data_IF_261675667375
#
_entry.id   IF_261675667375
#
_cell.length_a   1.000
_cell.length_b   1.000
_cell.length_c   1.000
_cell.angle_alpha   90.00
_cell.angle_beta   90.00
_cell.angle_gamma   90.00
#
_symmetry.space_group_name_H-M   'P 1'
#
loop_
_entity.id
_entity.type
_entity.pdbx_description
1 polymer ?
#
# COMPACT_ATOMS: atom_id res chain seq x y z
N UNK A 1 15.57 12.09 28.04
CA UNK A 1 17.23 11.90 28.06
C UNK A 1 17.69 12.18 27.00
N UNK A 2 17.25 13.03 26.27
CA UNK A 2 18.56 14.27 26.04
C UNK A 2 19.84 13.40 26.09
N UNK A 3 20.46 14.21 25.35
CA UNK A 3 22.20 14.19 24.88
C UNK A 3 22.49 14.59 23.81
N UNK A 4 22.82 14.48 23.01
CA UNK A 4 23.95 15.96 22.72
C UNK A 4 23.18 17.17 21.48
N UNK A 5 23.63 18.38 22.35
CA UNK A 5 23.65 19.70 21.23
C UNK A 5 25.15 20.47 22.04
N UNK A 6 25.70 20.94 21.27
CA UNK A 6 26.56 21.77 21.63
C UNK A 6 28.16 21.09 20.80
N UNK A 7 28.57 22.55 19.77
CA UNK A 7 28.98 23.64 19.84
C UNK A 7 28.97 24.39 18.25
N UNK A 8 28.43 25.75 17.79
CA UNK A 8 28.94 26.60 16.66
C UNK A 8 28.45 27.49 16.44
N UNK A 9 28.04 28.79 17.69
CA UNK A 9 27.38 29.65 16.78
C UNK A 9 28.01 30.28 15.86
N UNK A 10 26.95 30.55 14.39
CA UNK A 10 27.52 31.33 13.43
C UNK A 10 26.26 31.44 12.81
N UNK A 11 26.43 32.69 11.88
CA UNK A 11 24.98 33.43 11.96
C UNK A 11 24.09 32.90 10.93
N UNK A 12 22.91 32.84 11.31
CA UNK A 12 21.82 32.18 10.69
C UNK A 12 21.59 32.14 8.95
N UNK A 13 22.19 31.08 8.23
CA UNK A 13 21.78 30.53 7.38
C UNK A 13 20.34 29.74 7.25
N UNK A 14 19.20 30.23 6.53
CA UNK A 14 18.23 29.61 6.53
C UNK A 14 18.31 27.99 6.31
N UNK A 15 17.60 27.08 6.61
CA UNK A 15 17.98 25.70 6.18
C UNK A 15 17.41 25.91 4.71
N UNK A 16 17.45 26.15 3.39
CA UNK A 16 16.47 25.46 2.53
C UNK A 16 17.46 23.95 2.40
N UNK A 17 17.03 23.39 2.76
CA UNK A 17 17.16 21.86 2.67
C UNK A 17 15.70 21.55 3.02
N UNK A 18 14.50 21.38 2.02
CA UNK A 18 13.48 20.54 1.34
C UNK A 18 13.98 19.77 1.64
N UNK A 19 13.74 18.76 2.36
CA UNK A 19 13.94 17.02 2.07
C UNK A 19 13.07 16.72 1.14
N UNK A 20 13.00 16.39 -0.66
CA UNK A 20 12.23 16.11 -1.73
C UNK A 20 11.95 14.50 -1.38
N UNK A 21 11.38 13.77 -1.62
CA UNK A 21 10.81 12.51 -1.12
C UNK A 21 11.59 11.93 -2.93
N UNK A 22 12.74 10.92 -1.76
CA UNK A 22 14.04 10.26 -3.04
C UNK A 22 12.82 8.81 -4.00
N UNK A 23 11.59 9.15 -3.73
CA UNK A 23 11.23 8.46 -4.67
C UNK A 23 11.45 7.13 -4.60
N UNK A 24 11.82 6.40 -3.31
CA UNK A 24 12.16 5.03 -2.67
C UNK A 24 11.03 4.77 -1.38
N UNK A 25 10.18 3.45 -1.48
CA UNK A 25 9.27 3.18 -0.53
C UNK A 25 10.37 2.07 0.10
N UNK A 26 10.13 1.99 1.71
CA UNK A 26 10.11 1.17 2.30
C UNK A 26 9.12 -0.43 2.13
N UNK A 27 10.04 -1.37 2.27
CA UNK A 27 9.34 -2.84 2.36
C UNK A 27 9.34 -3.81 3.29
N UNK A 28 8.66 -4.41 3.92
CA UNK A 28 8.56 -5.62 5.02
C UNK A 28 8.10 -6.42 4.40
N UNK A 29 8.26 -7.72 4.61
CA UNK A 29 7.76 -9.06 4.09
C UNK A 29 7.72 -9.79 5.78
N UNK A 30 5.86 -10.56 5.78
CA UNK A 30 5.83 -11.11 6.64
C UNK A 30 6.67 -12.88 6.79
N UNK A 31 6.49 -13.25 5.78
CA UNK A 31 7.21 -14.69 4.81
C UNK A 31 8.68 -14.69 5.74
N UNK A 32 9.57 -13.55 4.95
CA UNK A 32 11.08 -13.75 5.29
C UNK A 32 11.05 -13.55 6.57
N UNK A 33 10.91 -12.59 7.49
CA UNK A 33 10.51 -12.27 8.75
C UNK A 33 10.70 -13.39 9.64
N UNK A 34 9.27 -14.05 9.41
CA UNK A 34 8.74 -15.36 10.28
C UNK A 34 9.68 -16.31 10.28
N UNK A 35 10.31 -16.93 8.68
CA UNK A 35 11.62 -17.82 8.51
C UNK A 35 12.70 -17.17 8.71
N UNK A 36 13.16 -16.37 9.31
CA UNK A 36 14.25 -16.14 9.70
C UNK A 36 14.38 -16.24 11.20
N UNK A 37 13.28 -15.92 11.95
CA UNK A 37 12.73 -15.91 13.81
C UNK A 37 12.52 -17.54 13.68
N UNK A 38 12.40 -18.59 12.94
CA UNK A 38 11.96 -19.88 12.94
C UNK A 38 13.21 -20.27 13.61
N UNK A 39 14.55 -20.08 12.37
CA UNK A 39 15.40 -20.45 12.29
C UNK A 39 16.93 -20.07 13.43
N UNK A 40 16.78 -19.16 13.93
CA UNK A 40 17.24 -18.33 14.61
C UNK A 40 17.49 -18.82 15.88
N UNK A 41 18.29 -19.47 16.44
CA UNK A 41 18.77 -19.91 17.49
C UNK A 41 18.18 -19.66 19.30
N UNK A 42 17.46 -20.26 19.79
CA UNK A 42 17.17 -19.60 21.14
C UNK A 42 17.23 -19.27 21.80
N UNK A 43 18.94 -18.52 22.02
CA UNK A 43 19.91 -18.60 23.02
C UNK A 43 19.95 -16.78 23.02
N UNK A 44 19.75 -16.36 21.58
CA UNK A 44 19.77 -15.23 21.03
C UNK A 44 18.44 -14.62 21.11
N UNK A 45 17.33 -15.50 21.21
CA UNK A 45 15.81 -14.99 22.06
C UNK A 45 15.99 -14.24 23.21
N UNK A 46 17.17 -14.98 24.02
CA UNK A 46 17.63 -14.25 25.68
C UNK A 46 17.51 -12.49 25.24
N UNK A 47 17.80 -11.89 24.31
CA UNK A 47 18.27 -10.45 24.14
C UNK A 47 16.53 -9.45 23.99
N UNK A 48 15.57 -10.52 23.98
CA UNK A 48 14.21 -10.07 23.94
C UNK A 48 13.71 -9.51 25.17
N UNK A 49 14.51 -9.09 26.22
CA UNK A 49 13.83 -8.77 27.70
C UNK A 49 13.84 -7.40 27.76
N UNK A 50 13.98 -6.68 26.66
CA UNK A 50 13.98 -5.24 27.32
C UNK A 50 13.01 -4.05 26.09
N UNK A 51 12.13 -4.57 25.45
CA UNK A 51 11.34 -4.00 25.10
C UNK A 51 11.37 -2.71 23.48
N UNK A 52 12.71 -2.60 24.07
CA UNK A 52 13.46 -2.02 22.99
C UNK A 52 13.93 -2.25 21.23
N UNK A 53 14.33 -3.66 22.26
CA UNK A 53 14.32 -5.04 21.00
C UNK A 53 13.28 -5.40 19.32
N UNK A 54 12.27 -5.33 19.76
CA UNK A 54 11.52 -5.12 19.35
C UNK A 54 11.05 -4.55 17.74
N UNK A 55 11.14 -3.41 18.52
CA UNK A 55 11.05 -2.23 17.08
C UNK A 55 12.40 -2.36 16.55
N UNK A 56 13.57 -2.58 16.74
CA UNK A 56 15.09 -2.38 16.83
C UNK A 56 15.03 -4.02 15.41
N UNK A 57 14.28 -5.19 16.17
CA UNK A 57 14.25 -6.22 15.14
C UNK A 57 13.53 -5.85 13.80
N UNK A 58 11.93 -5.56 14.11
CA UNK A 58 11.25 -4.64 12.98
C UNK A 58 12.29 -4.10 12.01
N UNK A 59 12.88 -2.98 12.71
CA UNK A 59 13.97 -2.46 11.51
C UNK A 59 14.59 -2.88 10.98
N UNK A 60 15.41 -3.61 11.39
CA UNK A 60 16.40 -4.70 10.84
C UNK A 60 15.92 -5.32 9.82
N UNK A 61 14.55 -5.68 9.29
CA UNK A 61 14.07 -6.15 8.33
C UNK A 61 13.29 -5.89 7.42
N UNK A 62 13.61 -4.18 7.39
CA UNK A 62 12.89 -3.09 6.39
C UNK A 62 14.07 -3.21 5.39
N UNK A 63 13.69 -3.14 4.08
CA UNK A 63 14.55 -2.87 3.05
C UNK A 63 13.81 -1.69 2.43
N UNK A 64 14.79 -1.51 1.42
CA UNK A 64 14.04 -0.06 0.37
C UNK A 64 14.11 -0.44 -0.96
N UNK A 65 13.24 -0.01 -2.02
CA UNK A 65 13.22 -0.24 -3.41
C UNK A 65 12.29 1.28 -4.17
N UNK A 66 13.24 1.35 -5.33
CA UNK A 66 12.53 1.96 -6.06
C UNK A 66 10.82 2.45 -6.75
N UNK A 67 10.28 3.38 -6.30
CA UNK A 67 9.07 3.34 -6.94
C UNK A 67 9.15 3.66 -8.22
N UNK A 68 8.92 2.52 -9.05
CA UNK A 68 9.36 2.11 -10.78
C UNK A 68 7.68 3.23 -11.51
N UNK A 69 8.29 3.36 -12.88
CA UNK A 69 7.32 4.51 -13.56
C UNK A 69 5.96 3.73 -13.70
N UNK A 70 6.13 2.51 -14.09
CA UNK A 70 4.74 1.81 -13.85
C UNK A 70 3.71 1.42 -13.18
N UNK A 71 4.14 1.17 -11.67
CA UNK A 71 2.88 1.43 -10.44
C UNK A 71 2.87 3.02 -10.22
N UNK A 72 3.53 4.25 -10.69
CA UNK A 72 2.92 5.29 -10.69
C UNK A 72 1.66 5.62 -11.39
N UNK A 73 2.16 5.31 -12.86
CA UNK A 73 0.99 5.19 -14.11
C UNK A 73 -0.18 4.47 -13.21
N UNK A 74 -0.40 3.21 -12.23
CA UNK A 74 -1.01 2.70 -12.27
C UNK A 74 -1.85 2.94 -11.46
N UNK A 75 -1.70 3.60 -10.13
CA UNK A 75 -1.98 4.42 -9.51
C UNK A 75 -2.43 5.58 -9.92
N UNK A 76 -2.06 6.33 -10.45
CA UNK A 76 -2.57 7.73 -11.29
C UNK A 76 -3.76 7.22 -12.32
N UNK A 77 -3.54 5.94 -12.88
CA UNK A 77 -4.39 5.96 -13.75
C UNK A 77 -6.12 5.14 -13.02
N UNK A 78 -5.99 4.54 -12.02
CA UNK A 78 -7.17 4.09 -11.20
C UNK A 78 -7.54 5.39 -10.43
N UNK A 79 -7.09 6.05 -10.01
CA UNK A 79 -7.32 7.54 -9.14
C UNK A 79 -8.03 8.32 -10.34
N UNK A 80 -7.92 7.99 -11.43
CA UNK A 80 -8.38 9.44 -12.77
C UNK A 80 -9.64 8.69 -13.14
N UNK A 81 -9.90 7.48 -13.10
CA UNK A 81 -10.99 6.71 -13.66
C UNK A 81 -11.92 7.31 -12.60
N UNK A 82 -11.54 6.94 -11.29
CA UNK A 82 -12.60 7.24 -10.40
C UNK A 82 -12.91 8.71 -10.63
N UNK A 83 -11.95 9.09 -10.28
CA UNK A 83 -12.39 10.88 -10.68
C UNK A 83 -13.13 11.27 -11.88
N UNK A 84 -13.18 10.66 -12.93
CA UNK A 84 -14.09 11.04 -14.15
C UNK A 84 -15.29 10.47 -13.53
N UNK A 85 -15.35 9.59 -13.06
CA UNK A 85 -17.10 8.90 -12.56
C UNK A 85 -17.84 9.97 -11.85
N UNK A 86 -16.74 10.54 -10.81
CA UNK A 86 -17.27 11.53 -10.39
C UNK A 86 -17.89 12.86 -11.12
N UNK A 87 -16.97 13.29 -12.57
CA UNK A 87 -17.06 14.30 -13.08
C UNK A 87 -18.39 13.90 -14.38
N UNK A 88 -18.56 12.97 -14.67
CA UNK A 88 -19.74 12.23 -15.46
C UNK A 88 -20.82 12.21 -14.61
N UNK A 89 -20.83 12.42 -13.40
CA UNK A 89 -22.12 12.28 -12.21
C UNK A 89 -22.30 13.37 -11.89
N UNK A 90 -21.59 14.75 -12.06
CA UNK A 90 -22.01 16.10 -11.79
C UNK A 90 -21.44 16.32 -10.15
N UNK A 91 -20.34 15.40 -10.49
CA UNK A 91 -20.29 15.92 -8.58
C UNK A 91 -20.67 15.53 -7.67
N UNK A 92 -21.43 14.28 -7.89
CA UNK A 92 -22.26 13.45 -6.55
C UNK A 92 -21.30 13.14 -5.48
N UNK A 93 -21.68 14.06 -4.72
CA UNK A 93 -20.78 14.18 -3.38
C UNK A 93 -21.06 12.30 -2.71
N UNK A 94 -22.36 11.58 -2.80
CA UNK A 94 -22.57 10.53 -2.09
C UNK A 94 -21.64 9.38 -2.96
N UNK A 95 -21.70 9.61 -4.11
CA UNK A 95 -21.09 9.04 -5.31
C UNK A 95 -19.56 8.75 -4.99
N UNK A 96 -18.63 10.16 -4.36
CA UNK A 96 -17.82 10.23 -4.05
C UNK A 96 -17.34 9.38 -3.05
N UNK A 97 -17.86 9.87 -1.58
CA UNK A 97 -18.07 8.58 -0.37
C UNK A 97 -17.86 7.50 -0.56
N UNK A 98 -18.77 6.79 -1.52
CA UNK A 98 -18.95 5.34 -1.77
C UNK A 98 -17.97 4.90 -2.40
N UNK A 99 -16.67 5.66 -3.64
CA UNK A 99 -15.83 5.30 -4.09
C UNK A 99 -14.61 5.57 -3.42
N UNK A 100 -14.59 6.31 -2.49
CA UNK A 100 -13.39 6.69 -1.27
C UNK A 100 -13.73 5.70 -0.02
N UNK A 101 -14.35 4.51 -0.21
CA UNK A 101 -14.88 3.40 0.53
C UNK A 101 -14.37 2.16 0.15
N UNK A 102 -14.06 2.10 -1.19
CA UNK A 102 -13.68 1.12 -1.74
C UNK A 102 -12.09 0.67 -1.14
N UNK A 103 -11.86 -0.21 -1.12
CA UNK A 103 -10.91 -1.19 -0.57
C UNK A 103 -10.10 -2.37 -1.55
N UNK A 104 -10.83 -2.81 -2.57
CA UNK A 104 -10.69 -4.00 -3.50
C UNK A 104 -12.05 -4.50 -3.84
N UNK A 105 -12.92 -4.45 -3.39
CA UNK A 105 -14.46 -4.48 -3.69
C UNK A 105 -14.96 -4.16 -5.09
N UNK A 106 -14.88 -3.13 -5.06
CA UNK A 106 -15.15 -2.61 -6.74
C UNK A 106 -14.01 -3.01 -7.96
N UNK A 107 -12.59 -3.14 -7.78
CA UNK A 107 -11.98 -3.74 -8.51
C UNK A 107 -12.87 -5.67 -8.60
N UNK A 108 -13.27 -6.36 -7.56
CA UNK A 108 -13.70 -7.62 -7.37
C UNK A 108 -15.39 -7.71 -8.08
N UNK A 109 -16.02 -6.90 -8.21
CA UNK A 109 -17.53 -6.70 -8.65
C UNK A 109 -17.14 -6.08 -10.33
N UNK A 110 -15.99 -5.36 -10.56
CA UNK A 110 -15.80 -5.04 -12.02
C UNK A 110 -15.32 -6.04 -13.25
N UNK A 111 -15.04 -7.49 -11.76
CA UNK A 111 -14.59 -8.59 -13.17
C UNK A 111 -15.39 -10.06 -12.40
N UNK A 112 -16.36 -9.35 -12.25
CA UNK A 112 -17.49 -10.49 -11.49
C UNK A 112 -17.28 -11.57 -9.91
N UNK A 113 -16.25 -11.16 -9.49
CA UNK A 113 -15.48 -12.10 -8.36
C UNK A 113 -15.72 -11.82 -7.19
N UNK A 114 -17.00 -10.61 -6.88
CA UNK A 114 -17.04 -10.04 -5.37
C UNK A 114 -17.95 -11.23 -4.57
N UNK A 115 -18.83 -11.87 -5.01
CA UNK A 115 -19.59 -13.09 -4.03
C UNK A 115 -18.76 -14.06 -3.66
N UNK A 116 -17.55 -14.13 -4.52
CA UNK A 116 -16.47 -15.50 -3.96
C UNK A 116 -15.34 -14.73 -3.23
N UNK A 117 -15.09 -13.89 -3.08
CA UNK A 117 -13.70 -12.78 -2.45
C UNK A 117 -14.13 -11.69 -1.62
N UNK A 118 -15.39 -11.18 -1.41
CA UNK A 118 -16.11 -10.36 -0.57
C UNK A 118 -15.31 -10.32 1.06
N UNK A 119 -15.48 -11.81 1.57
CA UNK A 119 -15.11 -11.78 2.44
C UNK A 119 -13.85 -11.09 2.98
N UNK A 120 -12.57 -11.56 1.69
CA UNK A 120 -11.53 -10.86 1.69
C UNK A 120 -10.80 -9.34 1.79
N UNK A 121 -12.00 -8.36 1.34
CA UNK A 121 -12.06 -7.08 1.63
C UNK A 121 -12.93 -6.58 2.72
N UNK A 122 -14.24 -6.41 1.91
CA UNK A 122 -15.25 -5.23 2.95
C UNK A 122 -15.35 -6.27 3.77
N UNK A 123 -15.77 -7.54 3.67
CA UNK A 123 -16.36 -8.37 4.99
C UNK A 123 -15.68 -8.43 6.57
N UNK A 124 -14.15 -8.46 6.13
CA UNK A 124 -13.45 -7.74 7.48
C UNK A 124 -12.87 -6.33 7.94
N UNK A 125 -11.74 -6.55 8.98
CA UNK A 125 -11.84 -5.43 9.32
C UNK A 125 -10.62 -4.58 8.20
N UNK A 126 -9.95 -3.65 8.25
CA UNK A 126 -9.37 -3.32 7.20
C UNK A 126 -7.65 -3.84 7.46
N UNK A 127 -7.34 -3.94 8.39
CA UNK A 127 -5.55 -4.62 8.86
C UNK A 127 -6.21 -6.16 9.04
N UNK A 128 -7.01 -6.35 9.09
CA UNK A 128 -7.31 -8.28 8.45
C UNK A 128 -7.15 -8.16 6.86
N UNK A 129 -7.88 -7.62 6.68
CA UNK A 129 -7.89 -7.69 4.80
C UNK A 129 -6.65 -7.14 4.32
N UNK A 130 -5.90 -6.26 4.77
CA UNK A 130 -4.24 -5.57 4.48
C UNK A 130 -3.63 -6.68 4.85
N UNK A 131 -3.29 -7.74 5.93
CA UNK A 131 -2.37 -8.93 6.40
C UNK A 131 -2.87 -10.66 5.52
N UNK A 132 -4.08 -10.33 5.57
CA UNK A 132 -4.72 -11.88 4.40
C UNK A 132 -4.01 -11.87 3.19
N UNK A 133 -4.07 -10.36 2.74
CA UNK A 133 -3.76 -10.16 0.96
C UNK A 133 -2.84 -10.09 1.08
N UNK A 134 -1.85 -9.44 1.90
CA UNK A 134 -0.20 -9.68 1.91
C UNK A 134 0.16 -11.35 1.71
N UNK A 135 -0.29 -12.41 2.78
CA UNK A 135 0.20 -13.63 2.68
C UNK A 135 -0.58 -14.02 1.30
N UNK A 136 -1.74 -13.72 1.04
CA UNK A 136 -2.38 -14.71 -0.24
C UNK A 136 -1.06 -14.42 -1.41
N UNK A 137 -0.63 -12.69 -1.67
CA UNK A 137 -0.38 -12.35 -2.81
C UNK A 137 1.37 -12.70 -2.20
N UNK A 138 2.47 -13.07 -1.35
CA UNK A 138 3.26 -13.50 -1.27
C UNK A 138 3.56 -15.39 -2.05
N UNK A 139 2.13 -15.87 -1.14
CA UNK A 139 1.66 -17.23 -1.84
C UNK A 139 1.29 -17.67 -3.42
N UNK A 140 0.49 -16.96 -4.36
CA UNK A 140 0.76 -16.90 -5.13
C UNK A 140 1.87 -16.58 -5.88
N UNK A 141 2.25 -15.40 -5.53
CA UNK A 141 4.00 -15.10 -6.09
C UNK A 141 4.68 -16.49 -6.48
N UNK A 142 5.43 -16.51 -5.15
CA UNK A 142 5.97 -17.93 -5.05
C UNK A 142 5.35 -19.16 -5.85
N UNK A 143 3.93 -19.45 -5.86
CA UNK A 143 3.92 -20.77 -6.33
C UNK A 143 3.81 -20.81 -7.86
N UNK A 144 3.23 -19.34 -8.61
CA UNK A 144 3.59 -19.62 -9.79
C UNK A 144 4.80 -18.80 -10.38
N UNK A 145 5.75 -18.31 -9.67
CA UNK A 145 7.44 -18.21 -9.62
C UNK A 145 7.66 -20.15 -9.94
N UNK A 146 7.15 -21.00 -9.09
CA UNK A 146 7.48 -22.05 -9.66
C UNK A 146 6.99 -22.89 -10.51
N UNK A 147 5.57 -22.57 -11.32
CA UNK A 147 5.11 -23.25 -12.01
C UNK A 147 5.78 -23.09 -13.78
N UNK A 148 6.25 -21.77 -13.80
CA UNK A 148 6.32 -21.10 -15.02
C UNK A 148 7.40 -20.64 -15.21
N UNK A 149 8.52 -21.18 -14.63
CA UNK A 149 10.02 -20.97 -14.56
C UNK A 149 9.86 -18.73 -14.75
N UNK A 150 11.22 -18.48 -13.83
CA UNK A 150 11.45 -17.24 -13.42
C UNK A 150 11.26 -15.96 -14.83
N UNK A 151 11.39 -16.40 -15.79
CA UNK A 151 10.76 -15.23 -17.04
C UNK A 151 9.45 -14.65 -17.20
N UNK A 152 8.68 -15.42 -17.08
CA UNK A 152 7.12 -15.29 -16.71
C UNK A 152 6.52 -14.34 -15.91
N UNK A 153 7.39 -13.62 -14.77
CA UNK A 153 6.80 -12.79 -13.83
C UNK A 153 6.20 -11.71 -14.50
N UNK A 154 4.94 -11.75 -14.60
CA UNK A 154 4.25 -10.15 -15.12
C UNK A 154 4.70 -8.96 -14.77
N UNK A 155 4.62 -7.74 -14.90
CA UNK A 155 4.49 -6.63 -14.65
C UNK A 155 3.73 -6.35 -13.23
N UNK A 156 2.88 -6.28 -13.40
CA UNK A 156 2.07 -6.71 -12.52
C UNK A 156 2.32 -7.56 -11.40
N UNK A 157 2.71 -8.86 -11.14
CA UNK A 157 2.90 -9.59 -10.06
C UNK A 157 4.29 -8.57 -9.61
N UNK A 158 4.90 -7.93 -9.78
CA UNK A 158 6.11 -7.10 -9.47
C UNK A 158 5.38 -6.20 -8.44
N UNK A 159 4.39 -5.47 -9.70
CA UNK A 159 3.98 -3.87 -8.59
C UNK A 159 3.00 -4.69 -7.48
N UNK A 160 2.05 -5.55 -7.44
CA UNK A 160 1.67 -6.55 -6.33
C UNK A 160 2.21 -6.48 -5.23
N UNK A 161 3.39 -7.41 -5.20
CA UNK A 161 4.33 -7.66 -4.44
C UNK A 161 4.83 -5.97 -3.74
N UNK A 162 5.26 -5.40 -4.47
CA UNK A 162 5.75 -3.71 -4.20
C UNK A 162 5.02 -3.06 -3.48
N UNK A 163 3.58 -3.32 -3.92
CA UNK A 163 2.50 -2.55 -2.75
C UNK A 163 2.04 -3.21 -1.74
N UNK A 164 2.26 -4.29 -1.82
CA UNK A 164 1.95 -5.48 -0.86
C UNK A 164 3.20 -6.08 0.32
N UNK A 165 4.45 -5.31 -0.03
CA UNK A 165 5.23 -5.77 1.14
C UNK A 165 5.54 -3.85 1.44
N UNK A 166 4.91 -2.34 0.77
CA UNK A 166 4.72 -1.62 1.33
C UNK A 166 3.53 -1.71 2.52
N UNK A 167 2.36 -1.95 1.79
CA UNK A 167 1.64 -1.81 2.90
C UNK A 167 1.32 -2.36 4.17
N UNK A 168 2.15 -3.44 3.99
CA UNK A 168 2.73 -4.51 5.38
C UNK A 168 3.98 -3.56 6.28
N UNK A 169 4.68 -2.85 5.40
CA UNK A 169 5.48 -1.78 6.31
C UNK A 169 4.56 -0.61 6.96
N UNK A 170 3.74 -0.44 6.33
CA UNK A 170 3.25 0.75 6.90
C UNK A 170 2.24 -0.01 8.05
N UNK A 171 1.69 -1.13 8.36
CA UNK A 171 1.35 -1.79 8.92
C UNK A 171 1.93 -1.77 10.57
N UNK A 172 3.05 -2.44 10.28
CA UNK A 172 4.35 -2.64 11.65
C UNK A 172 4.82 -1.44 11.83
N UNK A 173 5.26 -0.38 10.82
CA UNK A 173 6.27 0.66 11.22
C UNK A 173 5.84 2.33 11.28
N UNK A 174 3.92 2.50 10.59
CA UNK A 174 3.53 3.39 10.66
C UNK A 174 2.58 3.15 10.89
N UNK A 175 1.89 2.78 12.21
CA UNK A 175 0.15 1.83 12.13
C UNK A 175 -0.35 3.27 12.12
N UNK A 176 0.03 4.54 12.63
CA UNK A 176 -0.98 5.18 12.86
C UNK A 176 -1.58 5.98 11.71
N UNK A 177 -0.61 5.70 10.12
CA UNK A 177 -1.17 6.21 9.13
C UNK A 177 -2.12 5.45 8.54
N UNK A 178 -2.52 4.21 9.15
CA UNK A 178 -4.04 3.17 9.00
C UNK A 178 -4.75 4.06 9.75
N UNK A 179 -6.15 3.24 9.01
CA UNK A 179 -7.47 3.22 9.62
C UNK A 179 -7.24 2.43 10.79
N UNK A 180 -7.82 2.90 12.27
CA UNK A 180 -7.56 2.45 13.25
C UNK A 180 -8.34 0.56 13.09
N UNK A 181 -7.51 0.41 14.22
CA UNK A 181 -7.52 -1.29 14.67
C UNK A 181 -6.72 -2.21 15.12
N UNK A 182 -6.87 -3.41 14.92
CA UNK A 182 -5.96 -4.46 16.02
C UNK A 182 -4.92 -4.93 15.58
N UNK A 183 -4.54 -4.01 14.34
CA UNK A 183 -3.25 -4.24 12.78
C UNK A 183 -2.20 -5.06 14.01
N UNK A 184 -1.76 -4.81 15.34
CA UNK A 184 -0.25 -4.88 15.55
C UNK A 184 -0.54 -6.25 16.63
N UNK A 185 -1.90 -6.79 16.76
CA UNK A 185 -2.49 -8.02 17.50
C UNK A 185 -2.40 -9.16 16.61
N UNK A 186 -3.11 -8.62 15.39
CA UNK A 186 -3.25 -9.53 14.30
C UNK A 186 -1.63 -9.85 13.56
N UNK A 187 -0.84 -8.86 13.31
CA UNK A 187 0.42 -9.03 13.01
C UNK A 187 1.04 -9.88 14.14
N UNK A 188 1.00 -10.07 15.32
CA UNK A 188 1.88 -10.64 16.06
C UNK A 188 1.23 -12.17 16.42
N UNK A 189 0.12 -12.33 16.30
CA UNK A 189 -0.58 -13.45 16.41
C UNK A 189 0.00 -14.43 15.06
N UNK A 190 -0.05 -13.77 13.93
CA UNK A 190 0.07 -13.97 12.25
C UNK A 190 1.62 -14.40 12.41
N UNK A 191 2.68 -13.77 13.19
CA UNK A 191 4.08 -14.02 13.19
C UNK A 191 4.35 -15.29 13.82
N UNK A 192 3.41 -15.65 15.32
CA UNK A 192 3.90 -16.31 16.16
C UNK A 192 3.35 -17.67 15.61
N UNK A 193 2.07 -17.45 14.47
CA UNK A 193 1.85 -19.13 13.89
C UNK A 193 2.49 -19.23 12.85
N UNK A 194 3.65 -18.49 12.12
CA UNK A 194 3.71 -18.62 11.04
C UNK A 194 5.35 -19.31 11.76
N UNK A 195 5.62 -18.54 12.07
CA UNK A 195 6.63 -19.30 13.08
C UNK A 195 7.23 -20.29 13.81
N UNK A 196 5.41 -20.37 14.23
CA UNK A 196 5.33 -22.33 14.85
C UNK A 196 5.25 -23.23 13.71
N UNK A 197 4.87 -22.74 12.28
CA UNK A 197 4.74 -23.41 11.68
C UNK A 197 6.19 -23.69 10.39
N UNK A 198 6.78 -22.49 10.24
CA UNK A 198 8.31 -23.00 9.39
C UNK A 198 9.14 -23.83 10.66
N UNK A 199 8.95 -23.90 11.66
CA UNK A 199 9.87 -24.48 12.64
C UNK A 199 9.51 -25.76 13.21
N UNK A 200 8.16 -26.14 12.67
CA UNK A 200 7.71 -27.85 12.76
C UNK A 200 8.13 -28.19 10.95
N UNK A 201 8.71 -27.44 10.06
CA UNK A 201 8.77 -28.20 8.66
C UNK A 201 9.98 -27.55 8.20
N UNK A 202 10.88 -27.33 9.31
CA UNK A 202 12.38 -26.64 9.31
C UNK A 202 12.96 -27.56 7.75
N UNK A 203 13.25 -29.09 8.57
CA UNK A 203 13.95 -29.91 7.39
C UNK A 203 13.27 -30.13 6.05
N UNK A 204 12.76 -29.49 6.04
CA UNK A 204 12.07 -29.61 4.67
C UNK A 204 12.34 -27.87 3.74
N UNK A 205 11.90 -26.75 4.09
CA UNK A 205 11.88 -25.61 4.17
C UNK A 205 13.11 -25.20 3.99
N UNK A 206 14.04 -26.01 5.22
CA UNK A 206 16.01 -25.10 4.55
C UNK A 206 16.08 -23.81 4.15
N UNK A 207 15.43 -23.01 4.93
CA UNK A 207 15.02 -21.46 4.95
C UNK A 207 15.04 -20.83 3.32
N UNK A 208 14.31 -21.73 2.78
CA UNK A 208 14.50 -21.14 1.29
C UNK A 208 12.51 -20.92 1.09
N UNK A 209 12.43 -19.50 1.09
CA UNK A 209 10.78 -18.91 0.68
C UNK A 209 10.05 -19.60 -0.01
N UNK A 210 10.64 -20.05 -1.32
CA UNK A 210 9.62 -20.31 -2.12
C UNK A 210 9.09 -21.73 -1.15
N UNK A 211 10.05 -22.83 -0.55
CA UNK A 211 9.64 -23.99 -0.04
C UNK A 211 8.74 -23.60 0.96
N UNK A 212 8.74 -22.64 1.81
CA UNK A 212 8.26 -22.33 2.63
C UNK A 212 6.51 -21.67 2.15
N UNK A 213 6.62 -21.28 1.24
CA UNK A 213 5.28 -21.11 0.59
C UNK A 213 4.62 -22.17 -0.23
N UNK A 214 5.81 -22.46 -0.88
CA UNK A 214 4.90 -23.89 -0.91
C UNK A 214 3.96 -24.72 -0.10
N UNK A 215 4.88 -25.47 1.64
CA UNK A 215 4.14 -26.00 2.10
C UNK A 215 3.25 -25.65 2.85
N UNK A 216 3.59 -24.10 3.15
CA UNK A 216 2.38 -23.69 3.76
C UNK A 216 0.77 -23.69 2.84
N UNK A 217 0.79 -23.36 1.57
CA UNK A 217 -0.23 -23.51 0.53
C UNK A 217 -0.77 -24.71 0.81
N UNK A 218 0.23 -25.85 0.76
CA UNK A 218 -0.71 -27.25 1.06
C UNK A 218 -1.06 -27.56 1.66
N UNK A 219 -0.88 -26.84 3.15
CA UNK A 219 -1.76 -26.71 4.16
C UNK A 219 -3.24 -27.06 3.93
N UNK A 220 -4.34 -28.25 4.34
CA UNK A 220 -6.11 -28.09 3.98
C UNK A 220 -6.50 -26.68 4.94
N UNK A 221 -7.44 -26.29 4.16
CA UNK A 221 -7.43 -25.24 4.69
C UNK A 221 -9.65 -25.11 4.79
N UNK A 222 -10.08 -26.14 4.76
CA UNK A 222 -11.33 -26.30 4.70
C UNK A 222 -12.20 -27.16 6.41
N UNK A 223 -11.28 -26.79 7.41
CA UNK A 223 -11.67 -26.56 8.18
C UNK A 223 -12.13 -25.67 8.83
N UNK A 224 -13.25 -25.16 9.78
CA UNK A 224 -13.28 -23.94 9.81
C UNK A 224 -12.24 -23.44 10.85
N UNK A 225 -11.19 -22.63 10.47
CA UNK A 225 -10.55 -21.95 11.10
C UNK A 225 -11.38 -21.16 12.64
N UNK A 226 -12.23 -20.57 12.71
CA UNK A 226 -12.93 -20.47 13.68
C UNK A 226 -13.35 -21.27 14.77
N UNK A 227 -13.66 -22.63 14.25
CA UNK A 227 -13.44 -23.95 14.92
C UNK A 227 -12.50 -24.00 15.69
N UNK A 228 -11.71 -24.07 15.29
CA UNK A 228 -10.73 -24.97 15.81
C UNK A 228 -9.66 -23.77 16.70
N UNK A 229 -9.79 -21.83 16.53
CA UNK A 229 -8.77 -21.06 17.31
C UNK A 229 -9.53 -21.08 18.32
N UNK A 230 -10.73 -20.78 18.56
CA UNK A 230 -11.79 -19.38 19.26
C UNK A 230 -11.24 -18.08 19.21
N UNK A 231 -11.77 -17.57 20.39
CA UNK A 231 -11.61 -16.31 20.28
C UNK A 231 -10.32 -15.48 21.07
N UNK A 232 -9.73 -16.54 21.12
CA UNK A 232 -8.20 -16.13 21.53
C UNK A 232 -6.73 -15.58 20.68
N UNK A 233 -6.67 -16.35 19.59
CA UNK A 233 -6.39 -16.15 18.46
C UNK A 233 -6.47 -15.41 16.90
N UNK A 234 -5.86 -14.31 16.82
CA UNK A 234 -6.34 -13.26 15.73
C UNK A 234 -5.37 -13.28 14.83
N UNK A 235 -4.56 -14.08 14.38
CA UNK A 235 -3.92 -14.54 13.34
C UNK A 235 -4.47 -14.70 12.41
N UNK A 236 -3.81 -14.40 11.29
CA UNK A 236 -4.79 -14.65 9.62
C UNK A 236 -3.94 -15.60 8.49
N UNK A 237 -3.10 -16.22 9.20
CA UNK A 237 -2.14 -16.84 8.27
C UNK A 237 -2.90 -18.16 7.10
N UNK A 238 -3.59 -18.90 7.66
CA UNK A 238 -4.49 -19.98 6.85
C UNK A 238 -5.82 -19.12 6.24
N UNK A 239 -6.00 -17.83 6.74
CA UNK A 239 -7.19 -17.14 6.04
C UNK A 239 -6.40 -16.44 4.44
N UNK A 240 -5.66 -16.12 4.51
CA UNK A 240 -4.18 -15.44 3.37
C UNK A 240 -4.10 -17.14 2.68
N UNK A 241 -3.86 -17.69 3.43
CA UNK A 241 -3.09 -19.36 2.76
C UNK A 241 -4.84 -19.79 1.47
N UNK A 242 -5.75 -19.29 2.56
CA UNK A 242 -7.20 -19.95 1.68
C UNK A 242 -7.62 -18.74 0.80
N UNK A 243 -6.93 -17.39 0.75
CA UNK A 243 -7.44 -16.72 -0.16
C UNK A 243 -6.66 -16.77 -1.34
N UNK A 244 -5.40 -17.44 -1.09
CA UNK A 244 -4.25 -17.27 -2.24
C UNK A 244 -4.67 -18.93 -3.14
N UNK A 245 -5.37 -19.79 -2.30
CA UNK A 245 -6.28 -21.46 -3.61
C UNK A 245 -7.15 -20.32 -4.38
N UNK A 246 -8.10 -19.36 -3.40
CA UNK A 246 -9.43 -19.14 -4.12
C UNK A 246 -8.99 -17.75 -5.79
N UNK A 247 -7.88 -17.52 -5.53
CA UNK A 247 -7.23 -16.61 -6.19
C UNK A 247 -6.42 -17.35 -7.62
N UNK A 248 -5.55 -18.75 -6.96
CA UNK A 248 -5.06 -19.53 -8.17
C UNK A 248 -6.14 -20.28 -8.62
N UNK A 249 -7.53 -20.74 -8.19
CA UNK A 249 -8.27 -21.22 -8.84
C UNK A 249 -9.34 -20.55 -9.46
N UNK A 250 -9.14 -19.02 -9.45
CA UNK A 250 -10.28 -18.38 -9.73
C UNK A 250 -10.27 -18.19 -11.37
N UNK A 251 -11.81 -18.18 -12.12
CA UNK A 251 -12.29 -18.26 -13.36
C UNK A 251 -13.72 -17.70 -12.93
N UNK A 252 -13.31 -16.34 -13.57
CA UNK A 252 -14.80 -15.58 -13.84
C UNK A 252 -15.68 -15.59 -14.37
N UNK A 253 -16.65 -15.74 -14.42
CA UNK A 253 -18.30 -16.53 -15.21
C UNK A 253 -17.82 -15.59 -16.45
N UNK A 254 -17.29 -14.68 -16.93
CA UNK A 254 -17.38 -13.89 -18.66
C UNK A 254 -16.06 -13.79 -19.11
N UNK A 255 -14.86 -14.03 -18.57
CA UNK A 255 -13.53 -14.23 -19.17
C UNK A 255 -12.83 -15.23 -19.98
N UNK A 256 -12.96 -15.52 -21.01
CA UNK A 256 -12.84 -16.59 -21.74
C UNK A 256 -11.09 -16.69 -21.70
N UNK A 257 -10.19 -15.77 -21.83
CA UNK A 257 -9.05 -15.38 -21.67
C UNK A 257 -8.56 -15.04 -20.25
N UNK A 258 -9.30 -15.80 -19.22
CA UNK A 258 -8.96 -15.94 -17.49
C UNK A 258 -7.33 -16.10 -17.83
N UNK A 259 -6.17 -15.39 -17.26
CA UNK A 259 -4.76 -16.51 -16.94
C UNK A 259 -3.82 -15.79 -15.78
N UNK A 260 -3.05 -15.64 -16.28
CA UNK A 260 -1.60 -15.31 -15.18
C UNK A 260 -1.97 -13.63 -14.94
N UNK A 261 -1.79 -13.26 -16.12
CA UNK A 261 -1.58 -11.70 -16.47
C UNK A 261 -2.65 -11.33 -16.08
N UNK A 262 -3.73 -11.36 -16.33
CA UNK A 262 -5.15 -10.90 -15.96
C UNK A 262 -5.47 -11.11 -13.94
N UNK A 263 -5.13 -12.11 -13.72
CA UNK A 263 -5.10 -12.15 -12.09
C UNK A 263 -3.61 -11.37 -11.95
N UNK A 264 -2.75 -11.18 -11.76
CA UNK A 264 -1.91 -10.66 -11.26
C UNK A 264 -2.41 -8.88 -11.26
N UNK A 265 -2.89 -8.28 -12.76
CA UNK A 265 -3.76 -7.17 -13.04
C UNK A 265 -5.01 -6.55 -12.05
N UNK A 266 -5.30 -8.03 -11.51
CA UNK A 266 -6.88 -7.78 -10.72
C UNK A 266 -5.77 -7.39 -9.08
N UNK A 267 -5.00 -8.29 -9.27
CA UNK A 267 -4.25 -8.74 -7.57
C UNK A 267 -3.91 -6.74 -7.58
N UNK A 268 -3.35 -6.64 -8.61
CA UNK A 268 -2.44 -5.08 -8.15
C UNK A 268 -3.71 -4.24 -8.65
N UNK A 269 -4.54 -3.64 -8.75
CA UNK A 269 -5.57 -3.08 -8.85
C UNK A 269 -6.41 -3.02 -6.92
N UNK A 270 -6.87 -4.15 -6.76
CA UNK A 270 -6.83 -4.46 -5.61
C UNK A 270 -6.13 -3.61 -4.43
N UNK A 271 -4.99 -3.48 -4.40
CA UNK A 271 -3.27 -3.05 -3.91
C UNK A 271 -3.52 -1.89 -3.99
N UNK A 272 -4.11 -1.07 -5.07
CA UNK A 272 -3.87 0.42 -5.36
C UNK A 272 -5.12 1.01 -4.53
N UNK A 273 -6.76 0.20 -4.58
CA UNK A 273 -7.94 0.58 -3.71
C UNK A 273 -7.88 0.34 -2.29
N UNK A 274 -6.45 -0.86 -1.79
CA UNK A 274 -5.92 -0.71 -0.20
C UNK A 274 -5.60 0.56 0.29
N UNK A 275 -4.42 0.69 -1.08
CA UNK A 275 -3.61 1.75 -0.85
C UNK A 275 -4.49 3.46 -0.88
N UNK A 276 -4.86 3.58 -1.82
CA UNK A 276 -6.26 4.81 -1.75
C UNK A 276 -7.26 4.85 -0.50
N UNK A 277 -7.58 3.92 -0.09
CA UNK A 277 -8.28 3.60 1.55
C UNK A 277 -7.61 4.00 2.59
N UNK A 278 -6.72 3.63 2.54
CA UNK A 278 -5.44 4.18 3.84
C UNK A 278 -5.14 5.35 3.73
N UNK A 279 -4.81 6.26 2.20
CA UNK A 279 -4.62 7.17 2.20
C UNK A 279 -5.61 8.52 2.36
N UNK A 280 -7.05 8.04 2.11
CA UNK A 280 -8.26 8.60 2.88
C UNK A 280 -8.50 8.99 4.06
N UNK A 281 -8.18 7.35 5.03
CA UNK A 281 -8.16 7.67 6.18
C UNK A 281 -7.03 8.13 7.13
N UNK A 282 -6.16 8.35 6.26
CA UNK A 282 -4.87 8.70 7.50
C UNK A 282 -4.97 9.50 7.80
N UNK A 283 -4.76 10.55 8.66
CA UNK A 283 -5.21 11.65 9.28
C UNK A 283 -3.89 12.94 8.81
N UNK A 284 -4.72 13.63 8.38
CA UNK A 284 -3.92 15.09 7.91
C UNK A 284 -2.76 15.32 8.93
N UNK A 285 -2.56 15.14 10.41
CA UNK A 285 -1.45 15.54 10.83
C UNK A 285 -0.40 14.41 10.73
N UNK A 286 -0.67 13.22 10.07
CA UNK A 286 0.04 12.41 9.82
C UNK A 286 1.01 12.66 9.00
N UNK A 287 -0.16 12.56 7.34
CA UNK A 287 0.27 12.98 6.61
C UNK A 287 1.56 14.49 6.60
N UNK A 288 0.95 15.27 7.56
CA UNK A 288 1.97 16.48 7.43
C UNK A 288 3.16 16.33 7.94
N UNK A 289 3.68 15.46 9.21
CA UNK A 289 4.26 14.93 9.82
C UNK A 289 5.38 14.13 8.84
N UNK A 290 4.56 13.51 7.70
CA UNK A 290 5.99 12.74 6.69
C UNK A 290 6.07 13.39 5.64
N UNK A 291 5.33 14.28 5.20
CA UNK A 291 6.14 16.06 4.83
C UNK A 291 7.21 16.52 4.91
N UNK A 292 7.23 16.81 6.54
CA UNK A 292 8.15 17.45 7.27
C UNK A 292 9.86 16.58 6.94
N UNK A 293 9.60 15.01 6.85
CA UNK A 293 10.48 14.31 6.45
C UNK A 293 10.63 14.09 4.79
N UNK A 294 10.12 14.39 4.38
CA UNK A 294 10.32 14.53 2.91
C UNK A 294 9.02 13.89 2.00
N UNK A 295 8.14 13.32 2.31
CA UNK A 295 7.53 12.68 2.12
C UNK A 295 7.17 11.64 1.85
N UNK A 296 6.25 10.40 1.65
CA UNK A 296 5.81 9.19 1.83
C UNK A 296 5.26 8.86 0.37
N UNK A 297 4.71 7.15 0.58
CA UNK A 297 4.02 7.07 -0.70
C UNK A 297 2.77 7.41 -0.56
N UNK A 298 2.13 6.82 0.48
CA UNK A 298 0.75 7.33 0.97
C UNK A 298 0.43 8.93 0.75
N UNK A 299 1.53 9.77 1.42
CA UNK A 299 1.28 11.23 1.58
C UNK A 299 0.48 11.56 0.33
N UNK A 300 1.43 11.46 -1.00
CA UNK A 300 1.55 11.36 -2.47
C UNK A 300 0.37 11.16 -2.90
N UNK A 301 -0.13 9.62 -2.35
CA UNK A 301 -1.83 9.37 -3.40
C UNK A 301 -2.64 10.00 -2.58
N UNK A 302 -2.11 10.81 -1.32
CA UNK A 302 -3.69 11.36 -0.61
C UNK A 302 -3.48 12.75 -1.12
N UNK A 303 -2.51 13.18 -1.66
CA UNK A 303 -2.51 14.76 -2.14
C UNK A 303 -2.54 14.79 -3.83
N UNK A 304 -2.46 13.20 -4.56
CA UNK A 304 -2.97 13.40 -5.70
C UNK A 304 -4.45 12.84 -5.70
N UNK A 305 -4.62 12.21 -5.11
CA UNK A 305 -6.58 12.57 -4.41
C UNK A 305 -6.95 13.59 -4.45
N UNK A 306 -6.43 14.21 -3.18
CA UNK A 306 -6.79 15.71 -3.31
C UNK A 306 -6.75 16.58 -4.66
N UNK A 307 -6.25 16.30 -5.66
CA UNK A 307 -5.81 17.16 -6.69
C UNK A 307 -6.94 16.60 -7.56
N UNK A 308 -7.33 15.32 -7.55
CA UNK A 308 -8.27 14.92 -8.14
C UNK A 308 -9.37 14.93 -7.92
N UNK A 309 -9.91 15.96 -7.16
CA UNK A 309 -11.12 16.22 -6.09
C UNK A 309 -11.84 14.99 -5.23
N UNK A 310 -10.99 13.81 -5.34
CA UNK A 310 -11.31 12.35 -4.30
C UNK A 310 -10.75 13.14 -2.77
N UNK A 311 -11.98 13.60 -2.26
CA UNK A 311 -11.51 14.51 -1.04
C UNK A 311 -13.01 14.74 -0.73
N UNK A 312 -13.44 14.16 0.57
CA UNK A 312 -14.66 14.56 1.50
C UNK A 312 -14.34 15.41 2.09
N UNK A 313 -13.25 16.20 2.41
CA UNK A 313 -12.74 17.50 3.21
C UNK A 313 -12.80 18.70 1.87
N UNK A 314 -12.55 18.42 0.90
CA UNK A 314 -12.40 19.75 -0.18
C UNK A 314 -13.90 20.04 -0.77
N UNK A 315 -14.80 18.88 -0.58
CA UNK A 315 -16.30 19.24 -1.49
C UNK A 315 -17.05 19.38 -0.84
N UNK A 316 -17.02 19.40 0.75
CA UNK A 316 -17.73 20.53 1.87
C UNK A 316 -17.79 21.59 1.38
N UNK A 317 -16.44 22.10 0.92
CA UNK A 317 -16.25 23.44 0.10
C UNK A 317 -17.23 23.84 -1.49
N UNK A 318 -17.43 23.09 -1.54
CA UNK A 318 -17.83 23.32 -3.39
C UNK A 318 -19.87 22.99 -2.99
N UNK A 319 -19.71 22.48 -2.02
CA UNK A 319 -21.05 22.46 -1.94
C UNK A 319 -22.14 23.51 -1.47
N UNK A 320 -21.30 24.88 -1.50
CA UNK A 320 -21.51 25.75 -0.46
C UNK A 320 -21.77 26.88 -2.25
N UNK A 321 -20.79 26.39 -3.03
CA UNK A 321 -21.02 26.72 -4.47
C UNK A 321 -22.20 26.48 -5.41
N UNK A 322 -23.03 26.67 -5.12
CA UNK A 322 -23.92 25.92 -6.44
C UNK A 322 -24.65 27.50 -6.81
N UNK A 323 -24.08 27.33 -8.64
CA UNK A 323 -24.32 28.55 -9.49
C UNK A 323 -24.16 29.99 -8.80
N UNK A 324 -23.50 30.43 -10.34
CA UNK A 324 -23.78 29.95 -11.44
C UNK A 324 -21.70 30.97 -12.07
N UNK A 325 -20.88 30.29 -10.79
CA UNK A 325 -19.78 31.14 -10.81
C UNK A 325 -18.70 29.83 -11.48
N UNK A 326 -18.84 29.09 -12.48
CA UNK A 326 -18.14 27.77 -12.83
C UNK A 326 -16.93 29.00 -13.71
N UNK A 327 -17.43 30.30 -14.19
CA UNK A 327 -16.30 31.06 -14.71
C UNK A 327 -15.69 31.87 -13.62
N UNK A 328 -16.21 32.00 -12.74
CA UNK A 328 -15.59 32.90 -11.78
C UNK A 328 -14.41 32.33 -10.99
N UNK A 329 -14.64 31.34 -10.76
CA UNK A 329 -13.62 30.08 -9.67
C UNK A 329 -12.49 29.60 -10.96
N UNK A 330 -13.14 29.83 -11.89
CA UNK A 330 -11.93 28.95 -13.24
C UNK A 330 -11.06 29.86 -13.40
N UNK A 331 -11.98 31.60 -13.60
CA UNK A 331 -11.01 32.54 -13.81
C UNK A 331 -10.36 33.34 -12.20
N UNK A 332 -10.75 32.69 -11.00
CA UNK A 332 -10.27 32.63 -9.89
C UNK A 332 -9.02 31.88 -9.91
N UNK A 333 -8.97 30.68 -10.03
CA UNK A 333 -8.09 29.69 -10.28
C UNK A 333 -7.27 30.22 -11.63
N UNK A 334 -7.59 30.67 -12.86
CA UNK A 334 -6.65 31.20 -13.75
C UNK A 334 -5.87 32.27 -13.32
N UNK A 335 -6.76 33.31 -12.45
CA UNK A 335 -6.07 34.26 -12.22
C UNK A 335 -5.09 34.13 -11.10
N UNK A 336 -4.79 33.32 -9.85
CA UNK A 336 -4.18 32.61 -9.27
C UNK A 336 -2.98 32.30 -10.24
N UNK A 337 -3.51 31.40 -11.32
CA UNK A 337 -2.34 30.82 -11.81
C UNK A 337 -2.04 31.92 -13.24
N UNK A 338 -2.43 33.16 -13.57
CA UNK A 338 -1.93 34.03 -13.95
C UNK A 338 -1.34 35.26 -13.73
N UNK A 339 -0.84 35.38 -12.14
CA UNK A 339 -0.06 36.35 -11.85
C UNK A 339 1.00 35.63 -12.54
N UNK A 340 2.05 36.50 -13.19
CA UNK A 340 3.55 36.21 -13.72
C UNK A 340 4.45 36.36 -12.33
N UNK A 341 5.35 35.29 -12.30
CA UNK A 341 6.44 35.30 -11.21
C UNK A 341 5.90 35.00 -9.61
N UNK A 342 5.29 34.20 -9.01
CA UNK A 342 6.66 33.07 -8.45
C UNK A 342 6.39 31.82 -8.93
N UNK A 343 7.26 30.64 -9.12
CA UNK A 343 8.25 29.52 -9.30
C UNK A 343 7.53 29.11 -8.08
N UNK A 344 6.60 27.79 -7.52
CA UNK A 344 6.53 27.06 -6.52
C UNK A 344 5.51 25.81 -5.89
N UNK A 345 4.16 26.15 -6.82
CA UNK A 345 2.96 24.89 -6.20
C UNK A 345 3.30 24.33 -7.54
N UNK A 346 3.06 24.28 -9.10
CA UNK A 346 2.97 23.48 -9.86
C UNK A 346 4.60 22.75 -10.45
N UNK A 347 5.04 23.53 -10.27
CA UNK A 347 6.71 23.25 -10.56
C UNK A 347 7.19 22.29 -9.54
N UNK A 348 6.37 22.75 -8.04
CA UNK A 348 7.06 21.39 -6.87
C UNK A 348 5.67 19.91 -7.12
N UNK A 349 4.67 20.47 -7.87
CA UNK A 349 4.09 18.46 -7.93
C UNK A 349 4.46 18.10 -8.55
N UNK A 350 4.50 18.70 -10.27
CA UNK A 350 4.75 17.95 -11.10
C UNK A 350 6.51 17.71 -11.33
N UNK A 351 7.20 18.27 -10.28
CA UNK A 351 8.72 17.45 -9.86
C UNK A 351 8.74 16.11 -8.99
N UNK A 352 7.45 16.60 -8.26
CA UNK A 352 6.65 15.47 -7.75
C UNK A 352 6.33 13.86 -8.36
N UNK A 353 5.84 14.03 -9.45
CA UNK A 353 4.98 12.61 -10.00
C UNK A 353 5.26 12.45 -11.29
N UNK A 354 6.37 13.29 -11.97
CA UNK A 354 6.87 12.93 -13.09
C UNK A 354 6.35 11.72 -14.03
N UNK A 355 5.25 12.07 -14.76
CA UNK A 355 4.97 11.34 -15.66
C UNK A 355 5.66 11.94 -17.04
N UNK A 356 6.25 10.69 -17.66
CA UNK A 356 7.27 11.17 -19.07
C UNK A 356 6.64 11.56 -19.93
N UNK A 357 6.58 12.67 -20.34
CA UNK A 357 6.71 12.92 -21.72
C UNK A 357 7.66 13.91 -22.01
N UNK A 358 8.70 13.71 -23.35
CA UNK A 358 10.23 14.31 -23.65
C UNK A 358 9.24 15.80 -24.25
N UNK A 359 9.16 16.89 -23.91
CA UNK A 359 9.00 17.66 -23.96
C UNK A 359 9.29 19.31 -23.16
N UNK A 360 10.52 19.20 -22.68
CA UNK A 360 10.86 20.70 -22.45
C UNK A 360 12.41 20.93 -22.31
N UNK A 361 12.53 21.23 -23.87
CA UNK A 361 13.80 22.27 -23.80
C UNK A 361 14.07 23.32 -23.30
N UNK A 362 14.65 23.43 -21.77
CA UNK A 362 14.92 24.80 -21.53
C UNK A 362 16.34 24.81 -22.06
N UNK A 363 16.29 25.50 -23.50
CA UNK A 363 17.52 25.98 -24.07
C UNK A 363 18.36 27.00 -23.16
N UNK A 364 20.09 26.41 -23.19
CA UNK A 364 21.04 27.76 -22.88
C UNK A 364 21.00 28.61 -23.18
N UNK A 365 21.37 29.97 -22.95
CA UNK A 365 22.14 31.40 -23.34
C UNK A 365 20.99 32.28 -23.18
N UNK A 366 21.00 33.38 -22.72
CA UNK A 366 21.44 34.79 -22.39
C UNK A 366 21.61 35.72 -21.11
N UNK A 367 22.95 35.35 -21.27
CA UNK A 367 23.99 36.64 -20.70
C UNK A 367 25.56 36.54 -21.64
#
# INVERSE_FOLDING_TARGET
MLFLTRFGMGRSKQPTNVKRWPRIISQYNIMDVCLREAITPRWIGFQKFLGIHEISEKMMNVTWQDVVPELKDLIFQQLKEKSKRIEDNLYDINLCKTLLTHRGDNVLEEIKCDKHLEWSTVGVEFDHSLLLWHIATELCYYDDLTRFNHPSITKSSKISKCLSDYMLYLLVMCPNMLPKGIGEIRYRDTCEEAVRFFKQKKEVIKNHIDKACYELLRVKTEISLEEVKGDRCKSVLFYGNRLAKQLQALKPEDQSNWGCDEKWEMISKVWVELLAYAAVHCGWKEHAQQLRRGGELLTHVCLLMAHLGLSDQYQIQKQFIHQPNRQFFEALFLKAYKKPRSECFLCSLRCLLCISDRSCCCNKDLS
#
